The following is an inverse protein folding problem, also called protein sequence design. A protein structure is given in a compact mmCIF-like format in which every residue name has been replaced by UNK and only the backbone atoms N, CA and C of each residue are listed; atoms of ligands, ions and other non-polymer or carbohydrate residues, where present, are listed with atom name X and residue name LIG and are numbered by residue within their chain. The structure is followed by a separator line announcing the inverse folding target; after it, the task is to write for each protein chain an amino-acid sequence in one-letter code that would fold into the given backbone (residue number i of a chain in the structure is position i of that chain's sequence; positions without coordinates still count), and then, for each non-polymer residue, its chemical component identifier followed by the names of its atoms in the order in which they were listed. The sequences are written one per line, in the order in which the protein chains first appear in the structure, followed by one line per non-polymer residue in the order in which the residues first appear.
data_IF_267681328891
#
_entry.id   IF_267681328891
#
_cell.length_a   1.000
_cell.length_b   1.000
_cell.length_c   1.000
_cell.angle_alpha   90.00
_cell.angle_beta   90.00
_cell.angle_gamma   90.00
#
_symmetry.space_group_name_H-M   'P 1'
#
loop_
_entity.id
_entity.type
_entity.pdbx_description
1 polymer ?
#
# COMPACT_ATOMS: atom_id res chain seq x y z
N UNK A 1 -59.99 26.27 1.52
CA UNK A 1 -59.59 26.74 0.49
C UNK A 1 -58.74 28.13 0.18
N UNK A 2 -59.11 28.90 1.33
CA UNK A 2 -58.37 30.30 0.66
C UNK A 2 -57.62 30.52 2.07
N UNK A 3 -57.34 29.94 3.39
CA UNK A 3 -56.14 29.41 4.15
C UNK A 3 -55.20 28.91 2.83
N UNK A 4 -55.42 27.72 2.44
CA UNK A 4 -54.62 26.94 1.88
C UNK A 4 -53.56 27.61 0.46
N UNK A 5 -54.46 28.27 0.05
CA UNK A 5 -53.72 29.29 -1.13
C UNK A 5 -52.56 30.23 -0.49
N UNK A 6 -53.27 30.71 0.29
CA UNK A 6 -52.50 32.19 0.65
C UNK A 6 -50.87 31.63 1.46
N UNK A 7 -51.31 30.33 2.27
CA UNK A 7 -49.83 29.89 2.68
C UNK A 7 -49.07 29.20 1.53
N UNK A 8 -49.88 28.57 0.34
CA UNK A 8 -49.04 28.39 -0.77
C UNK A 8 -48.30 29.88 -1.20
N UNK A 9 -48.95 30.42 -1.63
CA UNK A 9 -48.45 31.67 -2.17
C UNK A 9 -47.18 32.18 -1.28
N UNK A 10 -47.30 32.60 -0.46
CA UNK A 10 -46.35 33.26 1.01
C UNK A 10 -45.26 32.03 0.92
N UNK A 11 -45.15 30.77 0.70
CA UNK A 11 -44.45 29.30 -0.01
C UNK A 11 -43.55 29.85 -0.71
N UNK A 12 -44.59 30.16 -2.00
CA UNK A 12 -43.67 30.78 -3.53
C UNK A 12 -42.59 31.39 -3.17
N UNK A 13 -43.51 32.70 -2.57
CA UNK A 13 -42.58 33.72 -2.65
C UNK A 13 -40.93 33.87 -1.35
N UNK A 14 -41.65 33.29 -0.65
CA UNK A 14 -40.25 32.86 0.42
C UNK A 14 -39.27 31.75 -0.83
N UNK A 15 -39.28 30.77 -1.01
CA UNK A 15 -38.51 30.06 -2.13
C UNK A 15 -37.82 31.36 -3.36
N UNK A 16 -38.69 31.98 -3.84
CA UNK A 16 -38.45 33.15 -4.68
C UNK A 16 -37.12 34.19 -4.23
N UNK A 17 -37.49 34.44 -2.86
CA UNK A 17 -36.43 35.48 -2.28
C UNK A 17 -35.19 33.87 -1.81
N UNK A 18 -35.01 33.12 -1.58
CA UNK A 18 -34.23 31.97 -1.43
C UNK A 18 -33.50 31.78 -2.69
N UNK A 19 -33.87 32.17 -3.77
CA UNK A 19 -33.09 31.86 -4.87
C UNK A 19 -32.48 33.30 -5.38
N UNK A 20 -33.03 34.80 -5.17
CA UNK A 20 -32.31 36.14 -4.97
C UNK A 20 -31.68 35.77 -4.05
N UNK A 21 -31.50 35.43 -2.97
CA UNK A 21 -30.59 35.73 -1.81
C UNK A 21 -28.97 34.75 -2.20
N UNK A 22 -29.39 33.77 -3.02
CA UNK A 22 -28.40 32.43 -3.52
C UNK A 22 -27.58 33.09 -4.71
N UNK A 23 -28.35 34.10 -5.81
CA UNK A 23 -28.08 34.55 -7.02
C UNK A 23 -27.45 36.26 -6.37
N UNK A 24 -27.58 36.87 -5.47
CA UNK A 24 -26.54 37.49 -5.17
C UNK A 24 -25.41 37.16 -4.12
N UNK A 25 -25.28 36.31 -3.58
CA UNK A 25 -24.36 35.51 -2.85
C UNK A 25 -24.95 36.33 -1.12
N UNK A 26 -25.84 36.68 -1.17
CA UNK A 26 -26.47 37.44 0.24
C UNK A 26 -26.35 36.35 1.66
N UNK A 27 -25.62 36.42 2.48
CA UNK A 27 -25.56 35.31 3.37
C UNK A 27 -26.52 36.30 4.41
N UNK A 28 -26.53 37.34 4.83
CA UNK A 28 -27.72 38.37 5.42
C UNK A 28 -29.11 38.07 5.19
N UNK A 29 -29.47 38.12 3.65
CA UNK A 29 -30.90 37.95 3.29
C UNK A 29 -31.37 36.34 3.92
N UNK A 30 -30.14 35.48 3.46
CA UNK A 30 -30.34 34.04 3.39
C UNK A 30 -30.75 33.36 5.49
N UNK A 31 -30.03 34.69 6.03
CA UNK A 31 -30.26 34.32 7.73
C UNK A 31 -31.63 34.88 8.58
N UNK A 32 -32.12 35.89 7.67
CA UNK A 32 -33.36 36.79 7.75
C UNK A 32 -34.59 35.32 7.09
N UNK A 33 -34.27 34.75 6.15
CA UNK A 33 -35.04 33.85 5.73
C UNK A 33 -35.09 32.73 6.91
N UNK A 34 -34.42 32.36 7.40
CA UNK A 34 -33.63 31.21 8.31
C UNK A 34 -34.69 31.44 9.58
N UNK A 35 -34.33 32.65 10.01
CA UNK A 35 -35.18 33.41 11.53
C UNK A 35 -36.82 33.71 11.33
N UNK A 36 -37.05 33.72 10.04
CA UNK A 36 -38.38 33.62 9.51
C UNK A 36 -38.67 32.40 8.99
N UNK A 37 -38.36 31.77 8.91
CA UNK A 37 -38.40 30.08 8.71
C UNK A 37 -38.07 28.87 9.11
N UNK A 38 -37.72 28.37 10.58
CA UNK A 38 -36.84 27.41 10.99
C UNK A 38 -36.72 26.14 10.48
N UNK A 39 -37.81 25.85 9.38
CA UNK A 39 -37.77 24.61 8.90
C UNK A 39 -37.51 24.57 7.62
N UNK A 40 -36.58 25.73 7.19
CA UNK A 40 -36.91 26.22 5.76
C UNK A 40 -36.09 25.32 4.97
N UNK A 41 -35.19 24.78 5.33
CA UNK A 41 -33.93 23.83 4.66
C UNK A 41 -34.57 22.44 5.17
N UNK A 42 -35.25 21.98 5.73
CA UNK A 42 -35.74 20.58 6.31
C UNK A 42 -36.70 20.41 5.14
N UNK A 43 -37.57 21.58 4.84
CA UNK A 43 -38.59 21.40 3.55
C UNK A 43 -38.01 21.10 2.40
N UNK A 44 -37.01 21.56 2.32
CA UNK A 44 -36.12 21.94 0.90
C UNK A 44 -35.66 20.45 0.95
N UNK A 45 -35.42 19.57 1.93
CA UNK A 45 -34.56 18.22 1.69
C UNK A 45 -35.79 17.21 1.70
N UNK A 46 -37.35 17.25 1.69
CA UNK A 46 -38.28 16.21 2.20
C UNK A 46 -38.34 15.72 0.27
N UNK A 47 -37.94 16.39 -0.48
CA UNK A 47 -37.85 15.73 -1.84
C UNK A 47 -36.49 14.85 -2.10
N UNK A 48 -37.04 13.09 -2.78
CA UNK A 48 -35.87 12.58 -3.09
C UNK A 48 -34.44 12.78 -3.98
N UNK A 49 -35.30 13.65 -4.67
CA UNK A 49 -34.56 13.92 -6.04
C UNK A 49 -34.17 15.45 -6.33
N UNK A 50 -34.77 16.51 -5.28
CA UNK A 50 -34.72 17.70 -5.91
C UNK A 50 -33.22 18.65 -5.36
N UNK A 51 -32.97 19.53 -6.42
CA UNK A 51 -31.84 20.11 -6.23
C UNK A 51 -31.96 20.87 -4.48
N UNK A 52 -31.20 21.03 -4.15
CA UNK A 52 -31.16 21.73 -2.39
C UNK A 52 -30.73 23.30 -3.07
N UNK A 53 -30.69 24.02 -2.35
CA UNK A 53 -30.35 25.00 -2.33
C UNK A 53 -28.69 25.54 -2.54
N UNK A 54 -28.28 24.30 -1.68
CA UNK A 54 -26.46 24.23 -1.95
C UNK A 54 -26.22 23.97 -3.37
N UNK A 55 -26.99 23.01 -3.82
CA UNK A 55 -27.25 22.60 -5.23
C UNK A 55 -26.95 23.55 -6.56
N UNK A 56 -27.82 24.84 -5.95
CA UNK A 56 -28.08 25.82 -6.64
C UNK A 56 -26.87 26.98 -6.71
N UNK A 57 -26.33 27.13 -5.31
CA UNK A 57 -25.63 27.80 -4.94
C UNK A 57 -23.99 27.35 -5.65
N UNK A 58 -23.63 26.09 -5.62
CA UNK A 58 -22.73 25.51 -5.97
C UNK A 58 -22.61 25.57 -8.01
N UNK A 59 -23.41 25.30 -8.36
CA UNK A 59 -23.80 25.15 -9.85
C UNK A 59 -23.85 26.87 -10.23
N UNK A 60 -23.85 28.25 -9.34
CA UNK A 60 -23.62 29.07 -9.69
C UNK A 60 -22.43 29.92 -9.50
N UNK A 61 -21.82 29.19 -8.49
CA UNK A 61 -20.24 29.66 -8.01
C UNK A 61 -20.26 30.52 -6.61
N UNK A 62 -21.87 30.25 -6.11
CA UNK A 62 -21.74 30.92 -4.74
C UNK A 62 -21.30 30.57 -3.57
N UNK A 63 -19.71 31.14 -3.51
CA UNK A 63 -19.33 30.09 -3.00
C UNK A 63 -19.42 30.47 -1.62
N UNK A 64 -19.71 31.79 -0.81
CA UNK A 64 -19.66 32.44 0.35
C UNK A 64 -21.55 31.84 0.81
N UNK A 65 -22.35 32.02 0.34
CA UNK A 65 -23.79 31.15 0.75
C UNK A 65 -23.60 29.93 0.43
N UNK A 66 -22.49 28.91 -0.45
CA UNK A 66 -22.73 27.51 -0.47
C UNK A 66 -22.16 27.22 1.13
N UNK A 67 -21.17 27.84 1.47
CA UNK A 67 -20.25 27.80 2.48
C UNK A 67 -21.26 27.74 4.03
N UNK A 68 -22.07 28.59 3.87
CA UNK A 68 -23.01 28.77 5.25
C UNK A 68 -24.33 27.88 5.22
N UNK A 69 -24.87 27.73 4.05
CA UNK A 69 -25.52 26.33 3.50
C UNK A 69 -25.10 25.36 4.10
N UNK A 70 -23.65 24.51 3.31
CA UNK A 70 -23.09 23.58 4.26
C UNK A 70 -22.71 23.56 6.03
N UNK A 71 -22.34 24.57 6.31
CA UNK A 71 -22.26 25.02 7.47
C UNK A 71 -23.69 24.87 8.54
N UNK A 72 -24.90 25.21 8.14
CA UNK A 72 -26.02 25.16 8.53
C UNK A 72 -26.95 23.91 8.51
N UNK A 73 -26.75 23.27 7.57
CA UNK A 73 -27.25 21.84 6.76
C UNK A 73 -25.61 20.62 6.08
N UNK A 74 -25.23 20.60 6.99
CA UNK A 74 -23.99 19.83 6.53
C UNK A 74 -24.79 18.41 6.07
N UNK A 75 -25.62 18.06 5.65
CA UNK A 75 -26.30 16.57 5.00
C UNK A 75 -26.59 17.36 3.91
N UNK A 76 -26.71 18.50 3.33
CA UNK A 76 -26.52 18.89 1.96
C UNK A 76 -25.40 18.70 0.67
N UNK A 77 -24.49 18.40 1.24
CA UNK A 77 -23.18 18.27 0.95
C UNK A 77 -22.94 17.10 -0.45
N UNK A 78 -23.21 16.02 0.86
CA UNK A 78 -23.95 14.60 0.06
C UNK A 78 -24.98 13.69 -0.57
N UNK A 79 -25.79 14.73 -0.24
CA UNK A 79 -27.16 14.31 -1.12
C UNK A 79 -26.96 14.64 -2.63
N UNK A 80 -27.61 13.82 -3.44
CA UNK A 80 -27.73 14.09 -5.18
C UNK A 80 -29.37 14.23 -5.23
N UNK A 81 -28.49 15.30 -6.24
CA UNK A 81 -30.07 15.98 -6.98
C UNK A 81 -30.56 14.30 -8.16
N UNK A 82 -31.59 14.84 -9.00
CA UNK A 82 -32.13 13.89 -9.76
C UNK A 82 -31.63 13.40 -10.85
N UNK A 83 -30.39 14.21 -11.07
CA UNK A 83 -29.38 13.70 -12.09
C UNK A 83 -28.17 12.59 -11.70
N UNK A 84 -27.96 13.00 -10.23
CA UNK A 84 -27.13 11.71 -9.17
C UNK A 84 -26.05 12.26 -9.33
N UNK A 85 -25.77 13.85 -9.39
CA UNK A 85 -25.08 14.81 -8.77
C UNK A 85 -25.20 15.23 -7.63
N UNK A 86 -24.27 15.06 -6.59
CA UNK A 86 -23.72 16.37 -5.63
C UNK A 86 -23.27 17.78 -5.88
N UNK A 87 -23.32 18.52 -4.61
CA UNK A 87 -23.04 19.89 -5.11
C UNK A 87 -21.31 20.17 -5.89
N UNK A 88 -20.45 19.08 -5.01
CA UNK A 88 -19.77 19.07 -5.58
C UNK A 88 -19.67 19.00 -7.06
N UNK A 89 -20.09 17.73 -7.45
CA UNK A 89 -20.28 17.78 -8.90
C UNK A 89 -21.00 19.07 -9.82
N UNK A 90 -21.81 19.29 -9.33
CA UNK A 90 -22.07 20.90 -10.22
C UNK A 90 -21.19 21.86 -10.03
N UNK A 91 -20.76 22.21 -8.60
CA UNK A 91 -19.75 22.96 -9.17
C UNK A 91 -18.53 22.91 -10.26
N UNK A 92 -18.05 21.43 -10.44
CA UNK A 92 -17.45 21.10 -11.50
C UNK A 92 -17.45 21.13 -12.58
N UNK A 93 -18.81 20.93 -12.77
CA UNK A 93 -19.82 20.81 -14.12
C UNK A 93 -19.54 22.50 -14.34
N UNK A 94 -19.56 22.95 -13.64
CA UNK A 94 -19.39 24.83 -13.79
C UNK A 94 -18.75 25.52 -14.10
N UNK A 95 -17.23 25.01 -13.52
CA UNK A 95 -16.21 25.12 -13.71
C UNK A 95 -15.95 26.31 -12.27
N UNK A 96 -17.02 26.41 -11.18
CA UNK A 96 -16.74 27.29 -9.90
C UNK A 96 -15.68 26.23 -9.45
N UNK A 97 -14.52 26.52 -9.71
CA UNK A 97 -13.35 25.73 -9.03
C UNK A 97 -13.34 26.38 -7.53
N UNK A 98 -13.48 27.64 -7.09
CA UNK A 98 -13.33 28.11 -5.82
C UNK A 98 -14.60 27.25 -4.73
N UNK A 99 -15.49 27.72 -5.33
CA UNK A 99 -16.79 26.59 -4.65
C UNK A 99 -15.96 25.32 -4.03
N UNK A 100 -15.53 24.84 -5.24
CA UNK A 100 -14.82 23.05 -5.51
C UNK A 100 -14.14 23.07 -3.89
N UNK A 101 -13.54 23.77 -4.24
CA UNK A 101 -12.19 24.16 -3.24
C UNK A 101 -12.41 23.91 -1.72
N UNK A 102 -13.85 25.20 -1.67
CA UNK A 102 -14.45 25.66 -0.59
C UNK A 102 -14.60 24.04 0.22
N UNK A 103 -15.53 23.70 -0.58
CA UNK A 103 -16.19 22.12 -0.38
C UNK A 103 -15.27 21.26 0.29
N UNK A 104 -14.31 21.17 -0.87
CA UNK A 104 -13.08 20.02 0.07
C UNK A 104 -12.44 20.66 0.76
N UNK A 105 -12.69 22.05 1.71
CA UNK A 105 -11.68 22.49 2.66
C UNK A 105 -12.49 22.13 4.09
N UNK A 106 -13.78 22.46 3.66
CA UNK A 106 -14.82 21.90 4.52
C UNK A 106 -14.77 20.89 4.57
N UNK A 107 -15.29 19.81 3.93
CA UNK A 107 -15.17 18.13 4.37
C UNK A 107 -14.16 17.49 2.85
N UNK A 108 -13.07 16.81 3.06
CA UNK A 108 -12.42 16.17 2.38
C UNK A 108 -12.82 14.94 1.83
N UNK A 109 -13.55 13.64 2.47
CA UNK A 109 -14.21 12.74 2.08
C UNK A 109 -15.52 13.49 1.42
N UNK A 110 -16.16 14.55 0.71
CA UNK A 110 -16.48 14.95 -0.40
C UNK A 110 -15.85 14.11 -1.54
N UNK A 111 -15.10 14.54 -1.95
CA UNK A 111 -13.84 14.03 -3.23
C UNK A 111 -14.35 12.77 -3.43
N UNK A 112 -14.89 11.91 -2.30
CA UNK A 112 -15.33 10.44 -2.31
C UNK A 112 -16.83 9.87 -2.77
N UNK A 113 -17.91 11.33 -2.68
CA UNK A 113 -19.48 10.98 -2.70
C UNK A 113 -19.61 10.70 -4.63
N UNK A 114 -20.33 9.27 -4.35
CA UNK A 114 -20.41 8.80 -5.93
C UNK A 114 -21.97 9.05 -6.10
N UNK A 115 -21.30 10.39 -7.42
CA UNK A 115 -22.81 10.75 -8.14
C UNK A 115 -23.20 9.63 -9.25
N UNK A 116 -23.97 9.99 -10.17
CA UNK A 116 -24.42 9.13 -11.54
C UNK A 116 -23.13 7.87 -11.74
N UNK A 117 -23.82 7.18 -12.32
CA UNK A 117 -22.52 5.85 -12.57
C UNK A 117 -21.29 5.49 -11.51
N UNK A 118 -21.76 5.90 -10.34
CA UNK A 118 -20.51 5.77 -9.27
C UNK A 118 -19.41 7.11 -9.70
N UNK A 119 -19.48 7.80 -10.70
CA UNK A 119 -18.60 8.70 -10.59
C UNK A 119 -18.18 9.55 -9.72
N UNK A 120 -17.05 9.91 -9.22
CA UNK A 120 -16.65 10.65 -7.88
C UNK A 120 -15.99 12.32 -8.46
N UNK A 121 -16.19 13.01 -7.81
CA UNK A 121 -15.54 14.69 -8.01
C UNK A 121 -14.19 14.43 -8.69
N UNK A 122 -13.25 13.30 -8.00
CA UNK A 122 -12.17 12.62 -8.96
C UNK A 122 -12.00 12.32 -10.09
N UNK A 123 -12.78 11.69 -10.34
CA UNK A 123 -13.30 10.78 -12.08
C UNK A 123 -13.60 12.37 -12.51
N UNK A 124 -14.70 12.89 -12.30
CA UNK A 124 -14.88 13.92 -12.89
C UNK A 124 -13.77 14.98 -13.54
N UNK A 125 -12.69 15.43 -12.70
CA UNK A 125 -12.04 16.09 -13.02
C UNK A 125 -10.87 15.17 -13.90
N UNK A 126 -10.75 14.35 -13.57
CA UNK A 126 -9.97 13.08 -14.87
C UNK A 126 -10.62 13.00 -16.20
N UNK A 127 -11.94 13.38 -16.02
CA UNK A 127 -12.33 13.26 -17.58
C UNK A 127 -12.29 14.49 -18.08
N UNK A 128 -12.52 15.71 -17.59
CA UNK A 128 -13.09 16.85 -17.92
C UNK A 128 -11.48 17.45 -19.06
N UNK A 129 -11.24 18.19 -20.09
CA UNK A 129 -10.34 18.31 -20.83
C UNK A 129 -9.72 19.86 -20.01
N UNK A 130 -8.33 19.55 -19.75
CA UNK A 130 -8.01 20.68 -19.68
C UNK A 130 -6.21 20.75 -19.96
N UNK A 131 -5.87 21.52 -20.49
CA UNK A 131 -4.41 22.43 -20.70
C UNK A 131 -3.24 22.09 -19.44
N UNK A 132 -2.32 22.32 -19.89
CA UNK A 132 -1.04 22.19 -19.06
C UNK A 132 -1.13 23.46 -18.14
N UNK A 133 -1.25 23.46 -16.89
CA UNK A 133 -1.10 24.63 -16.28
C UNK A 133 -2.94 25.54 -15.58
N UNK A 134 -3.93 24.68 -16.20
CA UNK A 134 -5.46 25.21 -16.41
C UNK A 134 -5.65 24.76 -14.15
N UNK A 135 -6.57 25.31 -14.08
CA UNK A 135 -6.99 25.59 -12.36
C UNK A 135 -7.59 23.96 -12.28
N UNK A 136 -8.06 23.09 -13.46
CA UNK A 136 -8.57 21.89 -13.12
C UNK A 136 -7.74 20.95 -12.93
N UNK A 137 -6.47 20.71 -13.26
CA UNK A 137 -4.98 19.93 -13.41
C UNK A 137 -4.75 20.12 -11.66
N UNK A 138 -4.57 21.52 -11.38
CA UNK A 138 -4.06 21.97 -9.88
C UNK A 138 -5.04 21.62 -8.99
N UNK A 139 -5.91 21.66 -9.39
CA UNK A 139 -7.36 21.04 -8.31
C UNK A 139 -7.79 19.38 -8.29
N UNK A 140 -6.93 18.66 -9.81
CA UNK A 140 -6.80 17.26 -9.21
C UNK A 140 -5.59 16.70 -8.59
N UNK A 141 -4.85 17.53 -8.43
CA UNK A 141 -3.67 17.57 -7.73
C UNK A 141 -4.04 17.83 -6.42
N UNK A 142 -4.60 18.90 -6.17
CA UNK A 142 -5.17 19.66 -4.39
C UNK A 142 -6.38 18.01 -3.92
N UNK A 143 -6.84 17.16 -4.83
CA UNK A 143 -7.85 16.55 -4.14
C UNK A 143 -7.08 15.16 -4.09
N UNK A 144 -6.50 14.26 -4.23
CA UNK A 144 -5.30 13.89 -4.26
C UNK A 144 -4.30 13.65 -2.98
N UNK A 145 -4.10 15.09 -2.95
CA UNK A 145 -3.55 16.02 -1.74
C UNK A 145 -3.88 15.76 -0.33
N UNK A 146 -5.70 16.52 -0.57
CA UNK A 146 -6.49 16.39 0.66
C UNK A 146 -7.24 14.92 0.48
N UNK A 147 -7.33 14.21 -0.29
CA UNK A 147 -8.27 12.91 -0.26
C UNK A 147 -6.80 11.54 -0.71
N UNK A 148 -5.92 11.11 0.12
CA UNK A 148 -5.33 10.20 -1.04
C UNK A 148 -5.68 8.86 -0.89
N UNK A 149 -7.71 8.59 -0.25
CA UNK A 149 -7.90 7.22 -0.10
C UNK A 149 -8.64 7.19 -1.80
N UNK A 150 -9.02 8.46 -2.24
CA UNK A 150 -9.78 8.86 -3.36
C UNK A 150 -9.05 8.28 -4.58
N UNK A 151 -8.14 7.44 -5.14
CA UNK A 151 -8.01 6.98 -6.12
C UNK A 151 -8.08 5.39 -6.64
N UNK A 152 -8.48 4.92 -5.18
CA UNK A 152 -9.16 3.47 -5.20
C UNK A 152 -10.59 3.47 -5.31
N UNK A 153 -10.96 4.59 -5.53
CA UNK A 153 -12.34 4.81 -6.04
C UNK A 153 -12.66 4.14 -7.58
N UNK A 154 -13.50 3.71 -7.65
CA UNK A 154 -13.96 3.17 -8.91
C UNK A 154 -15.28 3.56 -9.37
N UNK A 155 -15.84 3.80 -10.54
CA UNK A 155 -16.91 4.08 -11.23
C UNK A 155 -17.82 2.56 -10.76
N UNK A 156 -19.32 2.68 -11.80
CA UNK A 156 -19.98 1.68 -11.81
C UNK A 156 -19.58 0.66 -12.84
N UNK A 157 -18.19 1.20 -13.53
CA UNK A 157 -17.87 0.10 -14.48
C UNK A 157 -16.80 -0.76 -14.26
N UNK A 158 -16.02 -0.37 -13.12
CA UNK A 158 -14.83 -1.02 -12.06
C UNK A 158 -13.84 0.62 -12.76
N UNK A 159 -14.12 1.38 -13.65
CA UNK A 159 -12.67 2.36 -13.99
C UNK A 159 -12.21 2.96 -12.88
N UNK A 160 -10.45 3.17 -12.53
CA UNK A 160 -10.20 4.25 -11.64
C UNK A 160 -10.11 5.45 -12.46
N UNK A 161 -9.86 6.69 -11.92
CA UNK A 161 -9.66 8.06 -12.46
C UNK A 161 -8.51 7.84 -13.35
N UNK A 162 -7.66 7.07 -13.35
CA UNK A 162 -6.50 6.84 -14.55
C UNK A 162 -7.10 6.27 -15.81
N UNK A 163 -7.91 5.17 -15.76
CA UNK A 163 -8.80 4.55 -16.63
C UNK A 163 -9.82 5.65 -17.19
N UNK A 164 -10.15 7.22 -16.94
CA UNK A 164 -11.05 7.63 -17.25
C UNK A 164 -10.05 8.82 -18.03
N UNK A 165 -8.90 9.14 -17.01
CA UNK A 165 -8.26 10.19 -17.82
C UNK A 165 -7.41 9.72 -19.46
N UNK A 166 -7.44 8.69 -19.44
CA UNK A 166 -6.47 8.14 -20.92
C UNK A 166 -7.74 7.56 -21.69
N UNK A 167 -9.09 7.15 -20.86
CA UNK A 167 -9.92 7.07 -22.32
C UNK A 167 -10.88 8.32 -22.87
N UNK A 168 -10.45 9.39 -21.88
CA UNK A 168 -10.83 10.59 -22.12
C UNK A 168 -9.62 11.68 -22.94
N UNK A 169 -8.37 10.56 -23.59
CA UNK A 169 -7.69 11.66 -24.14
C UNK A 169 -6.74 12.57 -23.12
N UNK A 170 -6.83 12.66 -21.54
CA UNK A 170 -6.19 13.79 -21.09
C UNK A 170 -5.29 13.28 -20.59
N UNK A 171 -4.00 14.05 -21.04
CA UNK A 171 -2.93 13.65 -21.22
C UNK A 171 -2.46 14.22 -19.71
N UNK A 172 -2.72 15.59 -19.52
CA UNK A 172 -2.19 16.60 -18.46
C UNK A 172 -2.76 15.84 -16.93
N UNK A 173 -4.11 15.12 -17.15
CA UNK A 173 -4.57 14.61 -15.80
C UNK A 173 -3.96 13.31 -15.46
N UNK A 174 -3.34 12.55 -16.49
CA UNK A 174 -2.87 11.15 -16.59
C UNK A 174 -1.59 11.35 -16.00
N UNK A 175 -0.59 12.47 -16.27
CA UNK A 175 0.71 13.09 -15.89
C UNK A 175 1.04 13.10 -14.69
N UNK A 176 -0.26 13.88 -14.12
CA UNK A 176 -0.15 14.11 -12.37
C UNK A 176 -0.62 12.69 -11.62
N UNK A 177 -2.14 12.34 -12.32
CA UNK A 177 -2.25 10.71 -11.63
C UNK A 177 -1.17 9.94 -11.47
N UNK A 178 -0.59 10.08 -12.71
CA UNK A 178 0.81 8.60 -12.36
C UNK A 178 1.86 9.12 -11.68
N UNK A 179 2.28 10.34 -11.73
CA UNK A 179 3.66 10.99 -10.69
C UNK A 179 2.84 10.97 -9.48
N UNK A 180 1.68 11.17 -9.32
CA UNK A 180 1.50 10.57 -8.06
C UNK A 180 1.37 9.18 -7.39
N UNK A 181 0.77 8.53 -8.37
CA UNK A 181 1.11 6.87 -8.14
C UNK A 181 2.53 6.38 -7.64
N UNK A 182 3.30 7.27 -8.22
CA UNK A 182 4.77 6.60 -8.49
C UNK A 182 5.21 7.10 -6.83
N UNK A 183 4.67 8.24 -6.47
CA UNK A 183 5.30 9.01 -5.12
C UNK A 183 4.74 8.37 -4.34
N UNK A 184 3.60 8.00 -4.17
CA UNK A 184 3.06 7.26 -3.09
C UNK A 184 3.27 5.06 -3.15
N UNK A 185 3.74 5.20 -4.09
CA UNK A 185 4.58 3.45 -4.28
C UNK A 185 3.21 2.98 -4.60
N UNK A 186 1.40 3.37 -5.15
CA UNK A 186 0.24 2.56 -5.44
C UNK A 186 0.31 2.22 -7.22
N UNK A 187 1.72 1.80 -8.11
CA UNK A 187 1.68 1.94 -9.36
C UNK A 187 0.68 0.55 -9.51
N UNK A 188 0.88 -0.53 -8.60
CA UNK A 188 -0.08 -1.53 -8.55
C UNK A 188 -1.44 -1.02 -8.88
N UNK A 189 -2.00 0.06 -8.84
CA UNK A 189 -3.69 0.45 -9.53
C UNK A 189 -4.03 -0.18 -10.56
N UNK A 190 -2.47 0.25 -11.38
CA UNK A 190 -2.65 0.42 -12.99
C UNK A 190 -2.63 -0.95 -13.69
N UNK A 191 -2.73 -2.23 -12.72
CA UNK A 191 -3.03 -3.13 -13.53
C UNK A 191 -4.42 -3.87 -13.06
N UNK A 192 -5.60 -2.65 -12.38
CA UNK A 192 -6.78 -3.22 -11.78
C UNK A 192 -7.25 -2.95 -13.76
N UNK A 193 -8.05 -3.77 -13.44
CA UNK A 193 -9.37 -4.16 -14.67
C UNK A 193 -10.70 -3.47 -14.23
N UNK A 194 -10.59 -3.02 -15.62
CA UNK A 194 -12.32 -2.70 -15.49
C UNK A 194 -13.43 -3.52 -15.88
N UNK A 195 -14.53 -3.18 -15.86
CA UNK A 195 -15.65 -4.46 -16.12
C UNK A 195 -15.66 -5.36 -17.13
N UNK A 196 -15.15 -4.79 -18.34
CA UNK A 196 -14.65 -5.70 -19.99
C UNK A 196 -13.43 -6.12 -19.65
N UNK A 197 -12.57 -5.89 -18.45
CA UNK A 197 -11.12 -6.95 -17.93
C UNK A 197 -9.89 -6.14 -18.77
N UNK A 198 -10.37 -4.97 -19.17
CA UNK A 198 -9.42 -4.17 -19.89
C UNK A 198 -8.64 -3.41 -18.29
N UNK A 199 -6.93 -3.03 -18.29
CA UNK A 199 -5.92 -2.47 -17.40
C UNK A 199 -5.98 -0.95 -18.21
N UNK A 200 -5.50 0.05 -17.63
CA UNK A 200 -5.22 1.47 -18.50
C UNK A 200 -4.03 0.93 -19.95
N UNK A 201 -3.31 0.19 -19.87
CA UNK A 201 -2.72 -0.01 -21.22
C UNK A 201 -3.66 -0.37 -22.72
N UNK A 202 -4.72 -1.38 -21.98
CA UNK A 202 -5.87 -1.47 -23.10
C UNK A 202 -6.38 -0.31 -23.67
N UNK A 203 -7.04 0.47 -22.71
CA UNK A 203 -7.40 1.60 -23.00
C UNK A 203 -6.41 2.16 -23.76
N UNK A 204 -5.42 3.12 -23.39
CA UNK A 204 -4.02 3.48 -23.85
C UNK A 204 -4.49 3.02 -25.20
N UNK A 205 -4.06 1.65 -25.92
CA UNK A 205 -3.85 1.11 -27.44
C UNK A 205 -5.41 1.22 -27.79
N UNK A 206 -6.05 1.29 -27.43
CA UNK A 206 -7.66 1.33 -28.42
C UNK A 206 -7.48 2.94 -28.58
N UNK A 207 -7.37 3.97 -27.90
CA UNK A 207 -7.37 5.14 -27.82
C UNK A 207 -6.30 5.58 -28.63
N UNK A 208 -4.96 5.12 -29.08
CA UNK A 208 -3.87 5.52 -29.83
C UNK A 208 -2.94 6.81 -29.21
N UNK A 209 -2.65 6.55 -28.00
CA UNK A 209 -2.16 7.32 -27.21
C UNK A 209 -0.58 6.99 -27.14
N UNK A 210 0.42 7.21 -27.83
CA UNK A 210 1.57 6.88 -27.98
C UNK A 210 2.32 7.14 -26.87
N UNK A 211 2.27 8.61 -26.22
CA UNK A 211 2.95 9.19 -24.66
C UNK A 211 2.41 8.04 -23.55
N UNK A 212 1.21 8.03 -23.17
CA UNK A 212 0.77 7.26 -22.43
C UNK A 212 1.32 5.89 -22.75
N UNK A 213 1.21 5.09 -23.72
CA UNK A 213 1.59 3.99 -24.08
C UNK A 213 2.83 3.48 -23.61
N UNK A 214 4.01 4.38 -24.04
CA UNK A 214 5.45 4.41 -23.46
C UNK A 214 5.44 4.62 -22.11
N UNK A 215 4.86 5.23 -21.40
CA UNK A 215 4.75 5.67 -19.74
C UNK A 215 4.36 4.55 -19.21
N UNK A 216 3.52 3.82 -19.66
CA UNK A 216 2.92 2.42 -19.03
C UNK A 216 3.69 1.19 -19.07
N UNK A 217 4.07 0.68 -20.53
CA UNK A 217 4.59 0.05 -21.02
C UNK A 217 5.45 -1.04 -19.26
N UNK A 218 6.55 0.24 -19.20
CA UNK A 218 7.20 -0.31 -18.06
C UNK A 218 6.23 -0.73 -16.65
N UNK A 219 5.60 -0.04 -16.37
CA UNK A 219 4.84 -0.17 -14.87
C UNK A 219 3.62 -1.13 -14.94
N UNK A 220 2.69 -1.38 -16.53
CA UNK A 220 1.48 -2.52 -16.32
C UNK A 220 2.30 -3.67 -17.56
N UNK A 221 1.17 -4.77 -17.03
CA UNK A 221 1.41 -6.44 -17.60
C UNK A 221 0.61 -6.17 -19.21
N UNK A 222 1.93 -5.95 -20.33
CA UNK A 222 1.77 -6.26 -21.55
C UNK A 222 1.07 -7.18 -22.16
N UNK A 223 0.92 -8.36 -21.15
CA UNK A 223 0.27 -9.57 -21.82
C UNK A 223 -1.24 -10.24 -20.77
N UNK A 224 -1.77 -9.25 -20.26
CA UNK A 224 -2.48 -9.39 -19.00
C UNK A 224 -3.91 -9.39 -20.48
N UNK A 225 -5.09 -10.22 -20.38
CA UNK A 225 -6.04 -10.52 -21.34
C UNK A 225 -7.21 -10.19 -20.62
N UNK A 226 -8.14 -9.11 -21.35
CA UNK A 226 -9.19 -9.01 -20.98
C UNK A 226 -10.49 -10.30 -20.72
N UNK A 227 -11.78 -9.59 -21.01
CA UNK A 227 -12.70 -10.83 -20.89
C UNK A 227 -12.51 -11.15 -22.33
N UNK A 228 -12.43 -10.35 -23.06
CA UNK A 228 -12.31 -10.92 -24.71
C UNK A 228 -11.10 -11.50 -25.23
N UNK A 229 -10.44 -12.45 -24.41
CA UNK A 229 -8.99 -12.98 -24.44
C UNK A 229 -8.23 -12.37 -25.14
N UNK A 230 -8.31 -10.85 -25.54
CA UNK A 230 -7.73 -10.08 -26.42
C UNK A 230 -6.74 -9.32 -25.19
N UNK A 231 -5.18 -9.29 -25.59
CA UNK A 231 -4.07 -8.18 -24.95
C UNK A 231 -4.17 -7.15 -25.80
N UNK A 232 -3.64 -5.78 -24.95
CA UNK A 232 -2.79 -5.30 -25.90
C UNK A 232 -2.14 -4.97 -27.24
N UNK A 233 -1.55 -5.84 -26.91
CA UNK A 233 -1.36 -6.09 -28.31
C UNK A 233 -2.56 -6.73 -29.58
N UNK A 234 -3.23 -7.44 -29.44
CA UNK A 234 -4.77 -7.98 -29.97
C UNK A 234 -5.26 -7.06 -30.40
N UNK A 235 -5.61 -5.73 -29.80
CA UNK A 235 -6.17 -4.34 -29.67
C UNK A 235 -5.36 -3.09 -30.60
N UNK A 236 -3.85 -3.39 -30.82
CA UNK A 236 -2.97 -2.78 -31.17
C UNK A 236 -3.54 -3.08 -32.96
N UNK A 237 -3.49 -4.36 -33.22
CA UNK A 237 -3.52 -5.31 -34.23
C UNK A 237 -4.85 -4.65 -35.15
N UNK A 238 -6.07 -5.10 -34.02
CA UNK A 238 -7.37 -4.88 -34.43
C UNK A 238 -7.77 -3.35 -34.98
N UNK A 239 -6.53 -2.10 -34.56
CA UNK A 239 -7.02 -0.70 -35.14
C UNK A 239 -5.83 -0.35 -34.99
N UNK A 240 -4.98 -0.57 -35.86
CA UNK A 240 -3.73 -0.66 -36.17
C UNK A 240 -3.82 0.77 -36.57
N UNK A 241 -2.44 1.29 -36.28
CA UNK A 241 -2.15 3.11 -36.10
C UNK A 241 -0.58 3.20 -36.57
N UNK A 242 -0.27 3.90 -37.13
CA UNK A 242 1.51 4.01 -38.10
C UNK A 242 2.06 4.48 -36.68
N UNK A 243 2.80 3.20 -35.93
CA UNK A 243 3.75 3.65 -34.89
C UNK A 243 4.64 2.57 -34.63
N UNK A 244 5.74 2.26 -35.13
CA UNK A 244 6.09 1.42 -35.59
C UNK A 244 7.40 0.87 -34.27
N UNK A 245 7.51 2.14 -33.34
CA UNK A 245 8.43 2.43 -32.23
C UNK A 245 7.20 1.71 -30.97
N UNK A 246 6.02 1.64 -30.67
CA UNK A 246 5.27 0.86 -30.11
C UNK A 246 4.67 -0.63 -30.94
N UNK A 247 4.55 -0.70 -32.00
CA UNK A 247 4.17 -2.19 -32.39
C UNK A 247 5.66 -3.17 -31.99
N UNK A 248 6.92 -2.09 -32.21
CA UNK A 248 8.23 -3.18 -31.78
C UNK A 248 7.95 -3.55 -29.88
N UNK A 249 7.88 -2.32 -29.32
CA UNK A 249 7.62 -2.65 -28.30
C UNK A 249 6.45 -3.71 -27.34
N UNK A 250 5.18 -3.51 -27.78
CA UNK A 250 3.70 -4.20 -27.85
C UNK A 250 4.07 -5.78 -28.54
N UNK A 251 4.80 -5.99 -29.45
CA UNK A 251 4.95 -7.68 -29.79
C UNK A 251 5.69 -8.38 -28.75
N UNK A 252 4.85 -9.26 -28.96
CA UNK A 252 4.57 -10.48 -27.51
C UNK A 252 6.27 -11.21 -28.07
N UNK A 253 7.11 -10.87 -26.82
CA UNK A 253 8.54 -11.78 -27.01
C UNK A 253 7.95 -13.04 -26.70
N UNK A 254 8.58 -14.14 -27.44
CA UNK A 254 8.12 -15.49 -26.85
C UNK A 254 8.72 -15.86 -25.56
N UNK A 255 7.66 -15.81 -24.78
CA UNK A 255 7.89 -15.67 -23.60
C UNK A 255 6.50 -16.96 -22.54
N UNK A 256 7.58 -17.97 -22.00
CA UNK A 256 6.05 -19.30 -22.11
C UNK A 256 5.87 -18.24 -20.57
N UNK A 257 4.03 -17.91 -20.40
CA UNK A 257 3.69 -17.16 -20.31
C UNK A 257 2.52 -18.66 -19.10
N UNK A 258 3.40 -18.54 -17.73
CA UNK A 258 2.87 -19.73 -16.43
C UNK A 258 1.48 -19.05 -16.70
N UNK A 259 0.77 -20.31 -16.37
CA UNK A 259 -1.16 -20.12 -16.58
C UNK A 259 -1.79 -19.66 -15.26
N UNK A 260 -2.18 -18.38 -15.67
CA UNK A 260 -2.81 -18.00 -13.93
C UNK A 260 -3.44 -18.92 -13.45
N UNK A 261 -3.77 -18.98 -12.14
CA UNK A 261 -4.41 -19.73 -11.43
C UNK A 261 -6.09 -19.15 -10.67
N UNK A 262 -6.77 -19.85 -11.04
CA UNK A 262 -8.28 -19.11 -10.12
C UNK A 262 -8.16 -19.21 -8.94
N UNK A 263 -8.86 -18.40 -8.24
CA UNK A 263 -8.79 -18.50 -6.82
C UNK A 263 -9.43 -19.94 -5.81
N UNK A 264 -10.76 -20.46 -6.81
CA UNK A 264 -10.97 -21.74 -6.53
C UNK A 264 -9.98 -22.73 -6.55
N UNK A 265 -9.00 -22.88 -7.62
CA UNK A 265 -7.62 -23.88 -7.83
C UNK A 265 -6.33 -22.96 -6.63
N UNK A 266 -7.01 -22.28 -5.92
CA UNK A 266 -5.94 -21.85 -5.29
C UNK A 266 -6.22 -22.02 -3.60
N UNK A 267 -7.40 -22.04 -3.57
CA UNK A 267 -8.61 -22.99 -2.06
C UNK A 267 -8.32 -24.44 -2.08
N UNK A 268 -8.32 -25.16 -3.32
CA UNK A 268 -8.28 -26.47 -3.24
C UNK A 268 -6.75 -27.00 -2.82
N UNK A 269 -5.49 -25.98 -3.37
CA UNK A 269 -4.20 -26.94 -2.73
C UNK A 269 -4.36 -26.95 -1.70
N UNK A 270 -3.52 -27.79 -1.41
CA UNK A 270 -2.74 -27.68 -0.13
C UNK A 270 -2.24 -26.63 0.64
N UNK A 271 -1.87 -25.87 1.66
CA UNK A 271 -1.53 -25.26 2.22
C UNK A 271 -0.03 -25.30 2.19
N UNK A 272 0.68 -23.78 1.45
CA UNK A 272 2.09 -23.69 1.43
C UNK A 272 2.92 -23.98 2.69
N UNK A 273 4.31 -24.45 2.45
CA UNK A 273 4.48 -23.82 3.57
C UNK A 273 5.14 -23.10 4.77
N UNK A 274 4.52 -22.13 4.36
CA UNK A 274 4.45 -20.38 4.74
C UNK A 274 3.28 -20.21 5.28
N UNK A 275 2.28 -20.95 5.00
CA UNK A 275 0.85 -20.61 5.76
C UNK A 275 0.84 -21.42 6.50
N UNK A 276 1.49 -23.05 6.51
CA UNK A 276 1.41 -23.87 7.30
C UNK A 276 2.28 -23.68 8.45
N UNK A 277 3.14 -22.52 8.26
CA UNK A 277 3.92 -22.20 9.70
C UNK A 277 3.48 -21.27 10.43
N UNK A 278 3.05 -19.98 9.70
CA UNK A 278 2.00 -19.36 9.90
C UNK A 278 1.20 -19.17 10.62
N UNK A 279 0.25 -20.46 10.65
CA UNK A 279 -0.52 -21.47 11.46
C UNK A 279 0.04 -21.95 12.61
N UNK A 280 1.24 -22.72 12.72
CA UNK A 280 1.62 -23.57 13.60
C UNK A 280 2.01 -22.15 14.44
N UNK A 281 2.62 -21.51 14.39
CA UNK A 281 3.25 -19.88 15.16
C UNK A 281 2.02 -19.61 15.97
N UNK A 282 1.28 -18.94 14.96
CA UNK A 282 0.73 -18.26 15.83
C UNK A 282 0.61 -16.52 15.20
N UNK A 283 1.43 -16.31 13.95
CA UNK A 283 1.97 -14.71 13.42
C UNK A 283 0.79 -14.42 12.74
N UNK A 284 -0.57 -15.17 12.79
CA UNK A 284 -1.23 -14.35 12.23
C UNK A 284 -2.14 -12.77 13.26
N UNK A 285 -2.11 -13.67 14.28
CA UNK A 285 -2.40 -12.34 15.11
C UNK A 285 -1.33 -11.11 15.49
N UNK A 286 -1.92 -10.20 15.06
CA UNK A 286 -0.74 -8.78 15.57
C UNK A 286 -0.15 -9.08 17.09
N UNK A 287 -1.43 -9.42 17.93
CA UNK A 287 -0.82 -9.18 19.35
C UNK A 287 0.19 -10.52 19.69
N UNK A 288 0.11 -11.77 19.00
CA UNK A 288 0.81 -12.75 18.73
C UNK A 288 2.20 -12.18 18.48
N UNK A 289 2.19 -12.30 17.24
CA UNK A 289 3.38 -11.31 16.61
C UNK A 289 4.20 -10.31 17.29
N UNK A 290 3.61 -9.23 17.95
CA UNK A 290 4.21 -8.40 18.92
C UNK A 290 5.36 -9.08 20.09
N UNK A 291 4.48 -9.75 20.88
CA UNK A 291 4.92 -11.07 22.20
C UNK A 291 6.46 -11.86 21.05
N UNK A 292 6.26 -12.74 20.55
CA UNK A 292 7.08 -13.42 19.42
C UNK A 292 8.23 -12.25 19.12
N UNK A 293 7.65 -11.15 18.41
CA UNK A 293 9.16 -10.27 18.18
C UNK A 293 10.08 -9.84 18.87
N UNK A 294 9.27 -9.55 20.32
CA UNK A 294 10.16 -8.98 21.44
C UNK A 294 10.51 -9.59 22.05
N UNK A 295 10.06 -11.17 22.37
CA UNK A 295 10.94 -12.29 23.03
C UNK A 295 11.91 -12.57 22.05
N UNK A 296 11.87 -13.02 20.96
CA UNK A 296 13.34 -13.06 20.14
C UNK A 296 13.98 -12.05 19.41
N UNK A 297 13.53 -10.75 19.51
CA UNK A 297 14.58 -9.84 20.10
C UNK A 297 15.81 -10.08 21.57
N UNK A 298 15.15 -10.01 22.46
CA UNK A 298 15.73 -10.15 23.72
C UNK A 298 16.63 -11.39 23.40
N UNK A 299 16.33 -12.68 23.46
CA UNK A 299 17.24 -14.10 22.68
C UNK A 299 17.97 -13.57 22.10
N UNK A 300 18.09 -13.33 20.85
CA UNK A 300 18.61 -12.41 19.60
C UNK A 300 19.92 -11.58 20.45
N UNK A 301 19.61 -10.86 21.15
CA UNK A 301 20.53 -9.70 22.08
C UNK A 301 21.49 -10.67 23.19
N UNK A 302 21.14 -11.56 23.64
CA UNK A 302 21.22 -12.36 24.77
C UNK A 302 22.12 -13.12 24.37
N UNK A 303 22.04 -13.89 22.98
CA UNK A 303 22.67 -15.04 22.73
C UNK A 303 24.44 -14.35 21.76
N UNK A 304 23.73 -13.26 21.51
CA UNK A 304 24.98 -12.26 20.44
C UNK A 304 25.91 -11.72 21.73
N UNK A 305 25.60 -11.41 22.86
CA UNK A 305 26.27 -11.21 23.94
C UNK A 305 27.24 -12.53 24.73
N UNK A 306 26.75 -13.49 24.67
CA UNK A 306 26.78 -14.45 25.65
C UNK A 306 28.36 -15.21 23.71
N UNK A 307 27.82 -15.54 22.91
CA UNK A 307 28.85 -15.35 21.75
C UNK A 307 30.40 -14.36 22.06
N UNK A 308 30.14 -13.24 22.39
CA UNK A 308 31.16 -12.02 22.57
C UNK A 308 32.09 -12.16 24.31
N UNK A 309 30.72 -12.76 24.96
CA UNK A 309 31.48 -12.93 26.06
C UNK A 309 31.24 -14.49 26.52
N UNK A 310 32.02 -15.36 25.78
CA UNK A 310 31.94 -16.67 26.67
C UNK A 310 31.94 -17.14 28.47
N UNK A 311 31.19 -17.85 28.85
CA UNK A 311 31.60 -18.46 30.34
C UNK A 311 32.95 -18.59 30.42
N UNK A 312 33.95 -17.83 31.45
CA UNK A 312 34.71 -17.94 31.78
C UNK A 312 36.20 -17.02 31.53
N UNK A 313 35.31 -16.18 30.67
CA UNK A 313 36.17 -14.99 29.52
C UNK A 313 37.43 -15.76 28.51
N UNK A 314 38.29 -14.41 28.67
CA UNK A 314 39.33 -14.49 27.62
C UNK A 314 40.66 -14.31 28.49
N UNK A 315 41.75 -15.03 27.92
CA UNK A 315 42.49 -15.02 29.02
C UNK A 315 43.59 -13.58 28.24
N UNK A 316 44.01 -12.58 29.83
CA UNK A 316 44.59 -11.19 28.94
C UNK A 316 45.79 -10.96 28.82
N UNK A 317 46.76 -12.56 29.30
CA UNK A 317 48.06 -12.70 29.30
C UNK A 317 48.54 -13.61 28.42
N UNK A 318 49.61 -13.51 27.81
CA UNK A 318 50.24 -15.06 27.23
C UNK A 318 51.48 -15.92 27.99
N UNK A 319 51.67 -16.96 28.10
CA UNK A 319 52.21 -17.14 29.11
C UNK A 319 53.40 -18.52 27.92
N UNK A 320 54.08 -18.09 27.30
CA UNK A 320 55.48 -18.73 26.31
C UNK A 320 56.04 -19.89 26.88
N UNK A 321 56.42 -20.59 26.20
CA UNK A 321 56.73 -22.54 26.37
C UNK A 321 58.00 -21.90 27.17
N UNK A 322 58.57 -22.13 28.52
CA UNK A 322 59.58 -22.20 29.38
C UNK A 322 60.40 -23.28 28.47
N UNK A 323 61.78 -22.97 28.53
CA UNK A 323 62.61 -23.41 27.53
C UNK A 323 62.63 -24.87 28.38
N UNK A 324 63.32 -25.82 27.72
CA UNK A 324 63.35 -27.57 28.12
C UNK A 324 64.67 -27.59 29.59
N UNK A 325 65.49 -26.65 29.84
CA UNK A 325 66.18 -26.65 30.20
C UNK A 325 66.06 -26.28 32.05
N UNK A 326 65.40 -26.75 32.04
CA UNK A 326 64.89 -26.27 33.93
C UNK A 326 63.81 -27.47 34.23
N UNK A 327 63.91 -28.36 34.08
CA UNK A 327 63.54 -29.63 34.18
C UNK A 327 64.40 -29.48 36.18
N UNK A 328 63.58 -28.93 37.26
CA UNK A 328 63.77 -29.09 38.79
C UNK A 328 63.04 -28.16 39.75
N UNK A 329 61.68 -28.35 39.59
CA UNK A 329 61.22 -29.03 40.85
C UNK A 329 59.68 -29.72 41.18
N UNK A 330 59.33 -29.99 41.77
CA UNK A 330 58.03 -30.84 41.94
C UNK A 330 56.38 -29.69 42.13
N UNK A 331 55.54 -29.52 41.30
CA UNK A 331 54.73 -28.85 41.02
C UNK A 331 53.92 -29.34 39.70
N UNK A 332 53.00 -30.94 40.43
CA UNK A 332 52.05 -31.44 39.66
C UNK A 332 50.64 -30.22 39.12
N UNK A 333 51.22 -29.52 37.78
CA UNK A 333 50.57 -28.36 37.57
C UNK A 333 50.61 -28.28 36.34
N UNK A 334 50.14 -29.15 34.87
CA UNK A 334 50.16 -28.49 33.58
C UNK A 334 49.79 -27.49 33.32
N UNK A 335 50.86 -26.47 33.86
CA UNK A 335 49.88 -24.96 33.09
C UNK A 335 50.31 -25.18 31.78
N UNK A 336 48.76 -24.78 31.22
CA UNK A 336 48.69 -24.86 29.56
C UNK A 336 48.66 -23.64 29.30
N UNK A 337 49.80 -23.79 27.82
CA UNK A 337 50.37 -22.83 27.04
C UNK A 337 48.86 -22.05 27.00
N UNK A 338 48.88 -20.62 26.97
CA UNK A 338 48.14 -19.49 26.62
C UNK A 338 48.06 -18.61 26.62
N UNK A 339 48.02 -18.39 25.02
CA UNK A 339 47.49 -16.94 24.59
C UNK A 339 46.44 -15.65 24.69
N UNK A 340 46.98 -14.11 24.72
CA UNK A 340 45.94 -13.20 25.31
C UNK A 340 45.26 -13.26 23.86
N UNK A 341 43.74 -13.14 24.47
CA UNK A 341 42.85 -13.62 23.40
C UNK A 341 42.15 -14.77 22.77
N UNK A 342 42.35 -16.04 23.39
CA UNK A 342 42.29 -17.30 23.57
C UNK A 342 41.06 -17.35 24.61
N UNK A 343 39.86 -18.25 24.55
CA UNK A 343 38.84 -17.97 25.20
C UNK A 343 39.09 -19.39 26.25
N UNK A 344 39.35 -18.99 27.81
CA UNK A 344 39.11 -19.59 28.87
C UNK A 344 38.64 -21.21 28.82
N UNK A 345 37.24 -21.26 28.33
CA UNK A 345 36.78 -22.41 28.01
C UNK A 345 37.31 -23.13 27.40
N UNK A 346 37.38 -24.70 27.40
CA UNK A 346 37.96 -25.36 26.59
C UNK A 346 37.19 -26.83 26.33
N UNK A 347 37.32 -27.59 25.63
CA UNK A 347 36.95 -28.92 25.36
C UNK A 347 35.45 -29.10 25.15
N UNK A 348 34.94 -29.97 25.15
CA UNK A 348 33.71 -30.66 25.02
C UNK A 348 32.40 -29.44 25.54
N UNK A 349 32.93 -28.72 26.65
CA UNK A 349 32.01 -27.35 27.35
C UNK A 349 31.80 -26.45 26.21
N UNK A 350 32.97 -26.04 25.61
CA UNK A 350 33.12 -24.58 24.47
C UNK A 350 32.08 -25.55 23.60
N UNK A 351 32.39 -26.32 22.75
CA UNK A 351 31.92 -26.99 21.51
C UNK A 351 30.19 -26.85 21.87
N UNK A 352 29.76 -27.95 23.19
CA UNK A 352 28.61 -27.68 23.69
C UNK A 352 27.28 -26.47 23.53
N UNK A 353 28.24 -25.28 24.78
CA UNK A 353 27.61 -23.78 24.60
C UNK A 353 27.67 -23.62 23.34
N UNK A 354 28.59 -23.10 22.83
CA UNK A 354 28.46 -23.01 21.19
C UNK A 354 27.46 -23.44 20.17
N UNK A 355 27.37 -24.35 20.22
CA UNK A 355 26.34 -25.12 19.26
C UNK A 355 24.61 -24.80 20.28
N UNK A 356 24.56 -24.83 21.12
CA UNK A 356 22.86 -24.77 21.63
C UNK A 356 22.76 -23.23 21.86
N UNK A 357 23.43 -22.23 22.11
CA UNK A 357 23.74 -21.00 22.18
C UNK A 357 23.87 -20.35 20.32
N UNK A 358 24.02 -20.90 19.63
CA UNK A 358 24.07 -20.96 18.52
C UNK A 358 22.92 -20.86 17.66
N UNK A 359 22.21 -22.71 17.86
CA UNK A 359 21.07 -22.84 17.72
C UNK A 359 19.80 -21.87 18.26
N UNK A 360 20.01 -21.06 19.98
CA UNK A 360 18.78 -20.11 20.34
C UNK A 360 19.26 -18.94 19.31
N UNK A 361 19.90 -18.45 18.56
CA UNK A 361 20.50 -17.26 18.43
C UNK A 361 19.93 -17.15 17.07
N UNK A 362 19.92 -18.43 16.03
CA UNK A 362 19.28 -18.49 14.71
C UNK A 362 17.96 -19.20 14.89
N UNK A 363 17.34 -19.79 15.72
CA UNK A 363 15.92 -19.86 15.50
C UNK A 363 15.22 -18.80 16.25
N UNK A 364 15.54 -17.93 17.19
CA UNK A 364 15.58 -16.52 17.10
C UNK A 364 15.30 -15.42 15.78
N UNK A 365 16.08 -15.75 14.87
CA UNK A 365 16.69 -15.10 13.43
C UNK A 365 15.35 -15.44 12.81
N UNK A 366 14.86 -16.49 12.68
CA UNK A 366 13.90 -17.35 12.26
C UNK A 366 12.66 -16.99 12.75
N UNK A 367 12.49 -16.70 13.85
CA UNK A 367 10.95 -16.50 14.15
C UNK A 367 11.06 -14.72 13.70
N UNK A 368 11.53 -13.67 13.90
CA UNK A 368 12.30 -12.66 13.39
C UNK A 368 11.50 -12.34 11.91
N UNK A 369 12.15 -13.52 11.55
CA UNK A 369 12.00 -13.57 9.84
C UNK A 369 10.78 -13.67 9.64
N UNK A 370 9.73 -15.14 10.28
CA UNK A 370 8.64 -15.09 9.83
C UNK A 370 7.74 -14.03 10.25
N UNK A 371 7.32 -13.42 11.01
CA UNK A 371 7.08 -12.32 11.69
C UNK A 371 7.05 -11.29 10.59
N UNK A 372 8.48 -11.31 10.15
CA UNK A 372 8.80 -9.58 9.13
C UNK A 372 8.47 -9.92 7.62
N UNK A 373 8.31 -11.72 7.20
CA UNK A 373 7.97 -11.98 6.15
C UNK A 373 6.64 -11.98 5.25
N UNK A 374 5.53 -12.17 5.94
CA UNK A 374 4.38 -11.41 5.95
C UNK A 374 3.80 -9.98 5.24
N UNK A 375 4.75 -8.80 5.53
CA UNK A 375 4.49 -7.95 5.38
C UNK A 375 5.56 -7.07 4.75
N UNK A 376 6.70 -7.82 3.55
CA UNK A 376 7.24 -7.40 3.03
C UNK A 376 6.15 -7.11 2.03
N UNK A 377 7.01 -5.63 1.16
CA UNK A 377 8.55 -5.67 1.40
C UNK A 377 8.71 -4.36 2.05
N UNK A 378 7.83 -3.83 3.39
CA UNK A 378 8.36 -2.66 4.05
C UNK A 378 8.78 -3.20 5.43
N UNK A 379 9.08 -4.11 5.06
CA UNK A 379 10.33 -4.74 6.58
C UNK A 379 11.68 -5.02 5.12
N UNK A 380 11.83 -5.26 4.41
CA UNK A 380 13.20 -5.34 3.82
C UNK A 380 14.18 -4.93 4.58
N UNK A 381 14.24 -3.61 4.63
CA UNK A 381 15.58 -3.02 5.93
C UNK A 381 15.85 -4.00 6.63
N UNK A 382 14.86 -4.58 7.31
CA UNK A 382 15.56 -5.58 8.66
C UNK A 382 15.48 -7.44 7.97
N UNK A 383 15.23 -7.38 6.93
CA UNK A 383 15.44 -8.43 6.45
C UNK A 383 17.23 -8.79 6.15
N UNK A 384 17.50 -7.69 5.52
CA UNK A 384 18.96 -7.38 5.46
C UNK A 384 19.51 -6.83 6.71
N UNK A 385 19.23 -6.50 7.37
CA UNK A 385 19.89 -6.29 8.80
C UNK A 385 19.74 -7.81 9.42
N UNK A 386 19.34 -8.79 9.61
CA UNK A 386 19.19 -9.87 9.98
C UNK A 386 20.30 -10.27 9.54
N UNK A 387 20.23 -10.81 7.96
CA UNK A 387 21.24 -11.22 7.53
C UNK A 387 22.81 -10.94 7.52
N UNK A 388 23.01 -9.41 8.27
CA UNK A 388 24.10 -8.97 8.63
C UNK A 388 24.50 -9.50 9.72
N UNK A 389 24.03 -9.54 10.58
CA UNK A 389 24.07 -10.10 12.14
C UNK A 389 24.08 -11.08 11.90
N UNK A 390 23.20 -11.88 11.12
CA UNK A 390 23.75 -13.42 11.27
C UNK A 390 25.04 -13.64 10.59
N UNK A 391 25.51 -13.42 10.16
CA UNK A 391 26.77 -13.39 9.36
C UNK A 391 28.24 -12.92 10.25
N UNK A 392 27.52 -11.33 10.90
CA UNK A 392 28.72 -11.17 11.56
C UNK A 392 28.73 -12.15 12.76
N UNK A 393 27.61 -12.72 13.55
CA UNK A 393 27.68 -13.99 14.50
C UNK A 393 28.83 -14.61 14.59
N UNK A 394 28.49 -15.58 13.22
CA UNK A 394 29.04 -16.43 12.30
C UNK A 394 30.23 -16.80 12.38
N UNK A 395 30.82 -15.33 11.87
CA UNK A 395 32.31 -15.08 11.72
C UNK A 395 33.13 -14.64 13.35
N UNK A 396 32.39 -14.70 14.14
CA UNK A 396 32.64 -13.63 15.45
C UNK A 396 32.79 -15.35 16.03
N UNK A 397 32.05 -16.06 16.24
CA UNK A 397 32.25 -17.32 16.30
C UNK A 397 33.44 -18.62 15.95
N UNK A 398 33.61 -18.11 14.80
CA UNK A 398 34.33 -19.25 13.78
C UNK A 398 36.03 -18.15 14.35
N UNK A 399 36.12 -17.01 14.28
CA UNK A 399 37.45 -16.20 14.57
C UNK A 399 37.94 -16.51 16.75
N UNK A 400 36.77 -17.21 17.14
CA UNK A 400 37.10 -17.19 18.56
C UNK A 400 37.90 -18.37 18.96
N UNK A 401 37.74 -19.12 18.03
CA UNK A 401 38.25 -21.11 18.43
C UNK A 401 39.90 -20.90 18.17
N UNK A 402 40.54 -21.73 18.46
CA UNK A 402 42.43 -21.57 18.73
C UNK A 402 42.69 -22.74 17.61
N UNK A 403 43.59 -22.16 16.91
CA UNK A 403 43.91 -22.55 14.96
C UNK A 403 44.51 -23.92 15.40
N UNK A 404 44.56 -24.83 16.56
CA UNK A 404 45.36 -25.78 16.90
C UNK A 404 44.21 -27.31 17.08
N UNK A 405 43.16 -26.90 17.16
CA UNK A 405 42.46 -28.14 16.38
C UNK A 405 41.48 -28.36 14.74
N UNK A 406 42.37 -28.54 14.32
CA UNK A 406 42.09 -28.38 12.84
C UNK A 406 40.42 -29.16 12.44
N UNK A 407 40.62 -30.51 12.72
CA UNK A 407 39.48 -31.09 12.66
C UNK A 407 38.21 -30.95 12.97
N UNK A 408 37.56 -30.67 14.33
CA UNK A 408 36.59 -30.05 14.79
C UNK A 408 36.14 -28.69 14.63
N UNK A 409 37.26 -28.12 14.75
CA UNK A 409 36.39 -26.76 13.96
C UNK A 409 36.48 -26.57 12.31
N UNK A 410 36.54 -27.64 11.50
CA UNK A 410 36.29 -27.39 10.12
C UNK A 410 34.62 -27.96 10.45
N UNK A 411 34.60 -28.76 10.84
CA UNK A 411 32.78 -29.54 11.09
C UNK A 411 32.34 -28.28 11.85
N UNK A 412 32.28 -27.67 12.36
CA UNK A 412 31.83 -26.68 12.88
C UNK A 412 31.55 -25.38 12.24
N UNK A 413 32.34 -24.99 11.50
CA UNK A 413 32.43 -23.95 10.35
C UNK A 413 31.43 -24.94 9.70
N UNK A 414 31.21 -26.04 9.01
CA UNK A 414 30.16 -26.62 8.00
C UNK A 414 28.98 -26.12 9.23
N UNK A 415 28.68 -26.56 10.19
CA UNK A 415 27.57 -26.30 10.97
C UNK A 415 26.87 -25.07 10.85
N UNK A 416 27.80 -24.03 11.23
CA UNK A 416 27.43 -22.41 11.06
C UNK A 416 27.00 -21.94 9.67
N UNK A 417 27.74 -22.48 8.74
CA UNK A 417 27.18 -22.79 7.29
C UNK A 417 25.57 -22.85 7.04
N UNK A 418 25.86 -23.93 7.75
CA UNK A 418 24.63 -24.92 7.61
C UNK A 418 23.33 -24.08 8.22
N UNK A 419 23.30 -23.57 9.56
CA UNK A 419 22.45 -22.45 10.16
C UNK A 419 22.29 -21.38 9.35
N UNK A 420 23.26 -20.38 8.80
CA UNK A 420 23.17 -19.58 8.35
C UNK A 420 22.36 -19.42 6.74
N UNK A 421 22.62 -20.68 6.03
CA UNK A 421 21.37 -20.99 4.89
C UNK A 421 20.40 -21.49 5.58
N UNK A 422 20.19 -22.38 6.76
CA UNK A 422 18.59 -22.91 7.09
C UNK A 422 17.91 -21.07 7.37
N UNK A 423 18.49 -20.52 8.28
CA UNK A 423 17.89 -19.27 8.64
C UNK A 423 17.93 -18.33 7.94
N UNK A 424 18.69 -18.06 7.04
CA UNK A 424 18.39 -16.54 5.92
C UNK A 424 18.11 -17.15 4.27
N UNK A 425 18.30 -18.43 4.15
CA UNK A 425 18.06 -19.19 2.61
C UNK A 425 16.88 -19.26 2.21
N UNK A 426 16.25 -20.63 3.42
CA UNK A 426 15.06 -21.38 3.57
C UNK A 426 13.99 -20.20 3.25
N UNK A 427 13.58 -19.16 4.26
CA UNK A 427 13.03 -18.39 4.47
C UNK A 427 12.45 -17.25 3.11
N UNK A 428 13.87 -17.05 2.46
CA UNK A 428 13.27 -16.03 0.93
C UNK A 428 13.12 -16.67 0.54
N UNK A 429 13.59 -18.66 0.06
CA UNK A 429 12.92 -19.07 -1.15
C UNK A 429 11.15 -19.76 -0.84
N UNK A 430 11.03 -19.93 0.46
CA UNK A 430 9.43 -20.34 0.73
C UNK A 430 8.81 -19.07 0.59
N UNK A 431 9.16 -18.17 0.84
CA UNK A 431 8.53 -17.03 0.65
C UNK A 431 8.22 -16.77 -1.02
N UNK A 432 9.60 -16.73 -1.44
CA UNK A 432 9.47 -16.21 -3.40
C UNK A 432 8.57 -17.53 -3.94
N UNK A 433 8.38 -18.80 -3.61
CA UNK A 433 7.66 -19.72 -3.80
C UNK A 433 6.03 -19.46 -3.67
N UNK A 434 5.62 -18.89 -2.52
CA UNK A 434 4.32 -18.42 -1.75
C UNK A 434 3.90 -16.90 -2.86
N UNK A 435 4.82 -16.20 -2.62
CA UNK A 435 4.28 -15.00 -3.22
C UNK A 435 4.64 -15.58 -4.99
N UNK A 436 5.29 -16.11 -5.58
CA UNK A 436 5.06 -16.70 -7.20
C UNK A 436 3.48 -17.73 -6.78
N UNK A 437 2.37 -17.69 -5.99
CA UNK A 437 1.55 -18.32 -6.45
C UNK A 437 0.40 -17.35 -6.04
N UNK A 438 0.77 -16.35 -4.93
CA UNK A 438 -0.58 -15.40 -5.28
C UNK A 438 -0.13 -14.75 -6.21
N UNK A 439 0.98 -14.38 -6.93
CA UNK A 439 0.92 -13.37 -7.90
C UNK A 439 0.14 -14.17 -9.46
N UNK A 440 0.11 -14.93 -9.35
CA UNK A 440 -0.45 -16.20 -10.74
C UNK A 440 -2.29 -16.02 -10.32
N UNK A 441 -2.64 -15.93 -8.99
CA UNK A 441 -4.10 -15.73 -8.73
C UNK A 441 -4.42 -14.24 -8.83
N UNK A 442 -3.57 -13.07 -8.57
CA UNK A 442 -3.45 -11.74 -9.01
C UNK A 442 -3.33 -11.62 -10.37
N UNK A 443 -2.67 -12.22 -10.87
CA UNK A 443 -2.85 -11.96 -12.44
C UNK A 443 -4.64 -11.69 -13.24
N UNK A 444 -5.30 -12.21 -12.08
CA UNK A 444 -6.89 -11.85 -12.55
C UNK A 444 -6.60 -10.54 -13.01
N UNK A 445 -6.07 -9.50 -12.29
CA UNK A 445 -6.10 -7.62 -12.14
C UNK A 445 -6.95 -6.97 -11.34
N UNK A 446 -7.83 -8.28 -10.30
CA UNK A 446 -9.29 -7.58 -10.12
C UNK A 446 -8.54 -7.07 -8.71
N UNK A 447 -9.23 -6.21 -8.17
CA UNK A 447 -8.47 -5.65 -7.06
C UNK A 447 -8.98 -6.09 -5.63
N UNK A 448 -7.89 -7.15 -5.58
CA UNK A 448 -7.73 -7.76 -4.31
C UNK A 448 -7.93 -7.38 -2.82
N UNK A 449 -7.53 -6.32 -2.31
CA UNK A 449 -7.56 -5.49 -1.65
C UNK A 449 -8.78 -5.82 -0.03
N UNK A 450 -9.84 -6.27 -0.43
CA UNK A 450 -11.03 -6.82 0.12
C UNK A 450 -10.91 -8.57 0.96
N UNK A 451 -9.75 -9.26 -0.21
CA UNK A 451 -10.15 -10.71 0.48
C UNK A 451 -8.77 -10.82 1.71
N UNK A 452 -7.55 -10.18 1.43
CA UNK A 452 -6.69 -10.60 2.74
C UNK A 452 -6.47 -9.29 3.86
N UNK A 453 -6.99 -8.58 3.93
CA UNK A 453 -7.24 -7.41 4.75
C UNK A 453 -8.25 -6.78 5.54
N UNK A 454 -8.50 -7.28 6.76
CA UNK A 454 -9.11 -6.80 7.85
C UNK A 454 -8.54 -7.57 8.63
N UNK A 455 -8.09 -6.66 9.86
CA UNK A 455 -8.52 -5.71 10.90
C UNK A 455 -7.70 -4.89 11.13
N UNK A 456 -7.50 -3.79 11.02
CA UNK A 456 -7.74 -2.22 11.83
C UNK A 456 -8.11 -0.48 12.17
N UNK A 457 -9.45 -0.91 11.60
CA UNK A 457 -10.53 -0.47 12.10
C UNK A 457 -10.87 -0.31 13.73
N UNK A 458 -9.80 -0.05 14.84
CA UNK A 458 -10.98 0.53 16.10
C UNK A 458 -11.71 1.67 15.47
N UNK A 459 -12.90 1.46 14.92
CA UNK A 459 -14.07 2.01 15.22
C UNK A 459 -14.52 2.50 16.37
N UNK A 460 -14.01 3.53 17.41
CA UNK A 460 -14.81 3.45 18.32
C UNK A 460 -15.74 5.13 18.35
N UNK A 461 -16.55 5.20 18.86
CA UNK A 461 -18.10 6.13 18.79
C UNK A 461 -17.58 7.37 18.18
#
# INVERSE_FOLDING_TARGET
MARGLAQKEDREARETRLQQAIAHDDIDELHNLIGEEHQLLDRQSRGPFQNTPLHIAAAAGKTSVAMELAILKPSFTRKLNSEGYSPMHLALQHENYPTARALMTFEPKLIRVRGQRGVTPLHYIAEKEGGEGSDEIELLAEFLFACKPSIKDLTSQGETAVHIAVKHRNFEAFKVLFGWLKRVNLTHILKWKDHDGNNVLHIAVREKQPEIIKLLIEHVEVYGKNIHKKTPWDIFQENRWDNHEIEKKLRPKKCFTRKARTLSEFFKMELTSLEKYEFFFGFGDETARDIILLVSTLIATATYQAALSPPGGYWQDSYPPLNPSAANSNAGGTENLHQAGNIIMNGWNLYFFSVVNSMAFFASIGAIWASAIPLLPRTNMVCIAMVILGTAFSYSLVSQFPKTEEGPANLLRGFYVSLVVAGLVVPVVVWRLHAGIIKRIDATGRPIDTLLGSNGRKCKP
#
